data_IF_673554987048
#
_entry.id   IF_673554987048
#
_cell.length_a   1.000
_cell.length_b   1.000
_cell.length_c   1.000
_cell.angle_alpha   90.00
_cell.angle_beta   90.00
_cell.angle_gamma   90.00
#
_symmetry.space_group_name_H-M   'P 1'
#
loop_
_entity.id
_entity.type
_entity.pdbx_description
1 polymer ?
#
# COMPACT_ATOMS: atom_id res chain seq x y z
N UNK A 1 0.41 -8.35 14.72
CA UNK A 1 0.71 -6.87 14.55
C UNK A 1 -0.39 -6.40 13.25
N UNK A 2 -0.96 -5.17 13.26
CA UNK A 2 -1.76 -4.30 12.88
C UNK A 2 -0.89 -2.97 11.97
N UNK A 3 -1.65 -2.98 10.86
CA UNK A 3 -1.83 -1.56 10.34
C UNK A 3 -2.51 -0.86 10.71
N UNK A 4 -2.79 0.74 11.46
CA UNK A 4 -3.39 1.47 11.64
C UNK A 4 -4.14 2.34 11.14
N UNK A 5 -3.47 2.61 10.29
CA UNK A 5 -3.64 4.45 9.89
C UNK A 5 -2.69 4.55 8.66
N UNK A 6 -3.05 5.20 7.62
CA UNK A 6 -2.23 6.04 6.55
C UNK A 6 -2.63 7.38 6.75
N UNK A 7 -1.74 7.90 6.62
CA UNK A 7 -1.59 9.82 6.69
C UNK A 7 -0.54 10.25 5.69
N UNK A 8 -1.08 11.03 4.39
CA UNK A 8 -0.18 11.28 3.21
C UNK A 8 0.54 10.52 2.45
N UNK A 9 -0.09 9.23 2.53
CA UNK A 9 1.35 8.31 2.09
C UNK A 9 1.87 7.14 3.13
N UNK A 10 1.84 7.95 3.98
CA UNK A 10 2.52 7.17 5.33
C UNK A 10 1.91 6.16 5.87
N UNK A 11 2.30 5.24 6.15
CA UNK A 11 1.70 3.84 7.22
C UNK A 11 2.16 3.87 8.25
N UNK A 12 1.29 3.79 9.23
CA UNK A 12 1.18 3.63 10.49
C UNK A 12 0.81 1.94 11.06
N UNK A 13 1.46 1.08 12.15
CA UNK A 13 1.24 0.20 12.73
C UNK A 13 1.49 -0.07 14.48
N UNK A 14 0.61 -1.16 14.92
CA UNK A 14 1.01 -1.51 16.15
C UNK A 14 1.11 -2.54 16.33
N UNK A 15 2.37 -3.31 17.05
CA UNK A 15 2.74 -4.58 17.80
C UNK A 15 1.42 -4.55 18.62
N UNK A 16 0.97 -5.51 18.72
CA UNK A 16 -0.08 -6.14 19.75
C UNK A 16 0.61 -7.48 20.30
N UNK A 17 0.58 -7.40 21.43
CA UNK A 17 0.90 -8.00 22.67
C UNK A 17 -0.06 -8.69 23.61
N UNK A 18 0.23 -9.75 24.56
CA UNK A 18 -1.06 -10.68 25.32
C UNK A 18 -1.24 -9.18 26.22
N UNK A 19 -2.84 -9.11 26.68
CA UNK A 19 -3.21 -8.25 27.54
C UNK A 19 -3.31 -7.08 27.01
N UNK A 20 -3.14 -7.38 25.36
CA UNK A 20 -4.02 -5.83 24.27
C UNK A 20 -3.01 -4.91 24.77
N UNK A 21 -1.66 -4.78 25.08
CA UNK A 21 -0.97 -3.90 25.20
C UNK A 21 -0.17 -3.62 23.60
N UNK A 22 -0.20 -2.39 23.23
CA UNK A 22 0.05 -2.05 21.69
C UNK A 22 1.27 -1.23 22.38
N UNK A 23 2.15 -1.62 21.20
CA UNK A 23 3.18 -0.59 20.95
C UNK A 23 3.51 -0.12 19.71
N UNK A 24 3.14 1.03 19.54
CA UNK A 24 3.62 1.75 18.12
C UNK A 24 5.40 1.85 17.89
N UNK A 25 5.15 1.11 16.15
CA UNK A 25 6.44 0.83 15.57
C UNK A 25 6.32 1.64 13.95
N UNK A 26 6.95 1.38 13.22
CA UNK A 26 7.01 1.68 12.02
C UNK A 26 6.23 0.31 11.02
N UNK A 27 5.90 0.58 9.97
CA UNK A 27 5.21 -1.04 9.41
C UNK A 27 6.15 -2.22 9.26
N UNK A 28 7.65 -1.35 8.65
CA UNK A 28 8.51 -2.08 7.89
C UNK A 28 9.36 -3.09 9.17
N UNK A 29 9.52 -2.69 10.58
CA UNK A 29 10.09 -3.39 11.89
C UNK A 29 8.81 -4.36 12.13
N UNK A 30 7.42 -3.69 11.72
CA UNK A 30 6.40 -4.43 12.49
C UNK A 30 5.95 -6.12 11.61
N UNK A 31 5.94 -5.81 10.41
CA UNK A 31 6.17 -6.97 9.41
C UNK A 31 7.41 -7.60 9.30
N UNK A 32 8.73 -7.21 9.81
CA UNK A 32 10.11 -7.85 9.80
C UNK A 32 9.63 -8.71 10.55
N UNK A 33 9.09 -8.11 12.12
CA UNK A 33 9.34 -9.00 13.37
C UNK A 33 7.79 -10.01 13.42
N UNK A 34 7.30 -9.82 12.25
CA UNK A 34 5.50 -10.41 12.36
C UNK A 34 5.79 -11.85 11.48
N UNK A 35 7.02 -11.48 10.49
CA UNK A 35 7.07 -12.96 9.67
C UNK A 35 8.54 -13.62 10.57
N UNK A 36 9.44 -13.30 11.27
CA UNK A 36 10.23 -14.13 11.71
C UNK A 36 9.34 -14.67 13.00
N UNK A 37 8.72 -14.30 13.43
CA UNK A 37 8.04 -14.93 14.93
C UNK A 37 6.50 -15.60 14.57
N UNK A 38 5.85 -15.60 13.35
CA UNK A 38 5.16 -16.49 12.41
C UNK A 38 3.78 -16.05 13.11
N UNK A 39 3.28 -14.38 13.57
CA UNK A 39 1.95 -13.71 14.21
C UNK A 39 1.79 -13.54 12.96
N UNK A 40 -0.07 -13.48 12.91
CA UNK A 40 -0.67 -12.70 12.09
C UNK A 40 -0.56 -11.57 11.96
N UNK A 41 -0.51 -11.20 10.35
CA UNK A 41 -0.88 -9.72 9.65
C UNK A 41 -2.40 -9.33 9.46
N UNK A 42 -2.77 -7.94 10.81
CA UNK A 42 -3.94 -7.50 10.19
C UNK A 42 -3.88 -6.37 9.93
N UNK A 43 -4.83 -5.55 9.19
CA UNK A 43 -5.20 -3.97 8.53
C UNK A 43 -6.24 -3.68 9.33
N UNK A 44 -6.31 -2.46 9.61
CA UNK A 44 -7.82 -2.09 9.77
C UNK A 44 -8.71 -1.57 8.76
N UNK A 45 -9.68 -1.98 8.75
CA UNK A 45 -10.76 -1.48 7.47
C UNK A 45 -10.62 -0.55 6.63
N UNK A 46 -10.70 1.08 7.24
CA UNK A 46 -10.66 2.27 7.38
C UNK A 46 -9.36 2.43 6.55
N UNK A 47 -7.94 1.72 6.40
CA UNK A 47 -6.99 1.46 5.90
C UNK A 47 -6.75 0.79 4.50
N UNK A 48 -7.57 -0.19 4.59
CA UNK A 48 -7.96 -1.35 3.50
C UNK A 48 -8.74 -0.67 2.61
N UNK A 49 -9.49 0.14 2.92
CA UNK A 49 -10.42 0.86 1.87
C UNK A 49 -9.93 2.12 1.14
N UNK A 50 -9.28 2.35 2.15
CA UNK A 50 -8.28 4.06 1.37
C UNK A 50 -7.00 3.12 0.32
N UNK A 51 -6.43 2.41 1.05
CA UNK A 51 -5.00 2.09 -0.02
C UNK A 51 -4.94 0.44 -0.64
N UNK A 52 -6.25 -0.05 -0.30
CA UNK A 52 -6.55 -1.49 -0.93
C UNK A 52 -6.49 -1.61 -2.30
N UNK A 53 -5.72 -2.67 -2.82
CA UNK A 53 -5.42 -2.78 -4.39
C UNK A 53 -5.94 -4.19 -4.50
N UNK A 54 -6.81 -4.37 -5.06
CA UNK A 54 -7.59 -5.62 -5.73
C UNK A 54 -6.35 -6.00 -6.42
N UNK A 55 -5.56 -6.70 -6.46
CA UNK A 55 -4.36 -7.87 -7.24
C UNK A 55 -5.40 -8.58 -8.25
N UNK A 56 -5.63 -9.05 -9.47
CA UNK A 56 -6.34 -9.41 -10.17
C UNK A 56 -5.59 -10.92 -9.60
N UNK A 57 -6.49 -12.31 -10.03
CA UNK A 57 -5.25 -13.60 -9.96
C UNK A 57 -4.79 -13.65 -11.60
N UNK A 58 -3.60 -14.07 -12.28
CA UNK A 58 -3.33 -13.89 -13.25
C UNK A 58 -4.27 -14.93 -13.91
N UNK A 59 -5.26 -15.67 -13.90
CA UNK A 59 -6.29 -15.98 -14.44
C UNK A 59 -7.64 -15.04 -14.86
N UNK A 60 -7.89 -13.63 -13.93
CA UNK A 60 -8.91 -12.59 -14.88
C UNK A 60 -8.48 -11.52 -15.30
N UNK A 61 -8.00 -12.15 -16.61
CA UNK A 61 -7.85 -11.11 -17.74
C UNK A 61 -8.71 -9.91 -17.14
N UNK A 62 -9.70 -9.74 -17.57
CA UNK A 62 -10.41 -8.64 -17.50
C UNK A 62 -10.25 -7.68 -16.30
N UNK A 63 -10.13 -7.85 -14.86
CA UNK A 63 -9.18 -7.14 -14.00
C UNK A 63 -7.91 -6.89 -14.03
N UNK A 64 -7.00 -7.58 -14.86
CA UNK A 64 -5.70 -7.07 -15.03
C UNK A 64 -6.21 -6.32 -15.96
N UNK A 65 -7.07 -5.81 -17.00
CA UNK A 65 -7.19 -5.08 -17.72
C UNK A 65 -7.81 -3.47 -17.39
N UNK A 66 -8.80 -3.90 -16.48
CA UNK A 66 -9.11 -2.61 -15.58
C UNK A 66 -7.90 -1.82 -14.88
N UNK A 67 -7.09 -2.63 -14.23
CA UNK A 67 -5.56 -2.29 -13.33
C UNK A 67 -5.03 -1.05 -14.74
N UNK A 68 -4.77 -2.18 -15.80
CA UNK A 68 -3.45 -1.60 -16.44
C UNK A 68 -4.28 -0.03 -17.24
N UNK A 69 -5.77 0.31 -17.32
CA UNK A 69 -6.21 1.14 -18.48
C UNK A 69 -6.08 2.31 -17.42
N UNK A 70 -6.38 2.45 -15.98
CA UNK A 70 -6.51 3.34 -15.18
C UNK A 70 -4.74 3.84 -14.61
N UNK A 71 -3.87 2.88 -14.91
CA UNK A 71 -2.27 3.57 -15.04
C UNK A 71 -2.09 3.81 -16.16
N UNK A 72 -2.70 3.51 -17.11
CA UNK A 72 -2.19 4.31 -18.78
C UNK A 72 -3.02 5.92 -18.78
N UNK A 73 -4.54 5.78 -18.07
CA UNK A 73 -5.39 6.94 -18.20
C UNK A 73 -4.22 7.91 -16.99
N UNK A 74 -3.43 7.37 -16.21
CA UNK A 74 -2.82 8.52 -15.49
C UNK A 74 -1.50 8.73 -15.77
N UNK A 75 -0.62 7.97 -16.78
CA UNK A 75 0.60 8.09 -17.54
C UNK A 75 -0.12 9.26 -18.83
N UNK A 76 -1.14 9.19 -19.56
CA UNK A 76 -1.38 10.32 -20.17
C UNK A 76 -1.55 11.66 -19.93
N UNK A 77 -2.18 11.48 -18.36
CA UNK A 77 -2.14 12.89 -17.78
C UNK A 77 -1.19 13.77 -17.41
N UNK A 78 -0.44 12.45 -17.16
CA UNK A 78 1.16 12.68 -16.91
C UNK A 78 1.94 13.63 -17.76
N UNK A 79 2.03 12.77 -19.14
CA UNK A 79 2.42 13.11 -20.14
C UNK A 79 1.78 14.63 -21.05
N UNK A 80 0.44 14.65 -20.45
CA UNK A 80 -0.21 16.16 -20.76
C UNK A 80 0.46 17.25 -19.93
N UNK A 81 0.88 17.04 -18.67
CA UNK A 81 1.66 17.70 -17.67
C UNK A 81 3.21 18.29 -17.30
N UNK A 82 3.21 17.30 -18.71
CA UNK A 82 5.38 17.32 -18.48
C UNK A 82 5.42 17.72 -19.92
N UNK A 83 6.46 18.68 -20.18
CA UNK A 83 7.50 19.11 -21.26
C UNK A 83 8.43 18.17 -21.63
N UNK A 84 8.38 18.09 -22.92
CA UNK A 84 10.18 16.93 -23.45
C UNK A 84 11.25 18.24 -22.26
N UNK A 85 11.18 19.08 -22.01
CA UNK A 85 12.54 19.96 -20.71
C UNK A 85 12.55 19.45 -20.01
N UNK A 86 11.33 19.04 -18.98
CA UNK A 86 11.13 18.78 -17.67
C UNK A 86 12.18 17.36 -17.28
N UNK A 87 12.71 16.65 -18.36
CA UNK A 87 13.23 15.29 -18.61
C UNK A 87 14.46 15.62 -18.63
N UNK A 88 15.13 17.13 -19.00
CA UNK A 88 16.65 17.15 -19.19
C UNK A 88 16.82 17.63 -17.85
N UNK A 89 16.03 17.86 -16.81
CA UNK A 89 16.90 18.49 -15.25
C UNK A 89 17.63 16.81 -14.78
N UNK A 90 18.96 16.90 -14.61
CA UNK A 90 20.41 16.28 -13.88
C UNK A 90 19.52 15.57 -12.77
#
# INVERSE_FOLDING_TARGET
MRIVDLQEGTFYADLIFDRNIKVSARPSDSVAIALRVGVPIYVEEAVLAQAGLLIPDESDEEATTAVREDEVEKFKEFLDSVSPDDFKAT
#
